data_IF_999764010438
#
_entry.id   IF_999764010438
#
_cell.length_a   1.000
_cell.length_b   1.000
_cell.length_c   1.000
_cell.angle_alpha   90.00
_cell.angle_beta   90.00
_cell.angle_gamma   90.00
#
_symmetry.space_group_name_H-M   'P 1'
#
loop_
_entity.id
_entity.type
_entity.pdbx_description
1 polymer ?
#
# COMPACT_ATOMS: atom_id res chain seq x y z
N UNK A 1 8.32 7.84 9.60
CA UNK A 1 8.84 8.55 10.67
C UNK A 1 10.16 8.37 11.43
N UNK A 2 10.63 9.81 11.95
CA UNK A 2 12.09 10.49 11.93
C UNK A 2 11.81 10.52 13.33
N UNK A 3 12.87 10.47 14.11
CA UNK A 3 12.74 11.42 15.32
C UNK A 3 13.36 12.75 15.38
N UNK A 4 13.90 13.26 16.49
CA UNK A 4 14.78 14.46 16.29
C UNK A 4 16.25 14.71 16.10
N UNK A 5 16.65 13.85 15.77
CA UNK A 5 18.34 13.44 15.30
C UNK A 5 17.95 13.13 13.83
N UNK A 6 16.85 13.06 12.88
CA UNK A 6 16.36 12.42 11.79
C UNK A 6 16.58 11.23 11.54
N UNK A 7 16.92 10.10 12.98
CA UNK A 7 17.00 8.72 12.50
C UNK A 7 15.63 8.50 12.19
N UNK A 8 15.81 7.33 11.34
CA UNK A 8 14.52 6.67 11.18
C UNK A 8 14.18 5.18 12.15
N UNK A 9 12.92 5.62 12.93
CA UNK A 9 12.31 5.10 13.98
C UNK A 9 11.56 4.09 13.78
N UNK A 10 10.29 4.46 12.33
CA UNK A 10 9.63 3.65 12.12
C UNK A 10 9.58 3.78 10.28
N UNK A 11 8.99 2.63 9.76
CA UNK A 11 8.33 2.87 8.66
C UNK A 11 7.75 1.63 8.06
N UNK A 12 6.54 1.77 7.43
CA UNK A 12 5.80 0.69 6.46
C UNK A 12 5.43 1.17 5.32
N UNK A 13 5.30 0.05 4.51
CA UNK A 13 4.85 0.50 3.01
C UNK A 13 3.84 -0.68 2.79
N UNK A 14 2.43 -0.77 2.58
CA UNK A 14 1.76 -1.44 1.94
C UNK A 14 1.38 -1.59 0.35
N UNK A 15 1.15 -2.21 -0.37
CA UNK A 15 0.97 -2.75 -1.79
C UNK A 15 -0.61 -2.48 -1.86
N UNK A 16 -1.65 -2.10 -2.85
CA UNK A 16 -3.05 -2.70 -2.75
C UNK A 16 -2.96 -3.07 -4.85
N UNK A 17 -3.37 -4.22 -4.55
CA UNK A 17 -3.14 -4.50 -6.19
C UNK A 17 -4.37 -5.25 -6.69
N UNK A 18 -5.12 -4.58 -8.07
CA UNK A 18 -5.77 -6.11 -8.68
C UNK A 18 -5.31 -6.65 -9.38
N UNK A 19 -4.92 -7.92 -9.44
CA UNK A 19 -4.35 -8.74 -10.47
C UNK A 19 -5.99 -9.30 -11.10
N UNK A 20 -5.90 -9.53 -12.16
CA UNK A 20 -6.72 -9.93 -13.26
C UNK A 20 -5.79 -10.70 -13.95
N UNK A 21 -6.35 -12.28 -13.73
CA UNK A 21 -5.51 -13.26 -14.65
C UNK A 21 -5.51 -14.00 -15.79
N UNK A 22 -5.19 -13.40 -16.37
CA UNK A 22 -5.29 -13.35 -17.99
C UNK A 22 -4.61 -14.58 -18.32
N UNK A 23 -4.89 -16.04 -18.56
CA UNK A 23 -3.95 -17.36 -19.08
C UNK A 23 -3.56 -17.06 -20.79
N UNK A 24 -2.73 -16.98 -21.16
CA UNK A 24 -1.47 -17.01 -22.43
C UNK A 24 -1.96 -18.23 -23.09
N UNK A 25 -3.44 -19.17 -23.06
CA UNK A 25 -3.80 -20.02 -23.81
C UNK A 25 -4.98 -20.39 -24.41
N UNK A 26 -4.97 -19.58 -25.36
CA UNK A 26 -5.82 -18.95 -25.89
C UNK A 26 -6.23 -20.40 -27.29
N UNK A 27 -6.03 -21.13 -27.28
CA UNK A 27 -6.80 -22.80 -27.80
C UNK A 27 -8.05 -22.74 -27.43
N UNK A 28 -8.78 -23.34 -28.57
CA UNK A 28 -10.19 -23.58 -28.65
C UNK A 28 -9.89 -25.10 -27.73
N UNK A 29 -10.59 -25.19 -26.28
CA UNK A 29 -10.44 -26.50 -25.94
C UNK A 29 -9.38 -26.71 -24.88
N UNK A 30 -8.27 -26.29 -24.63
CA UNK A 30 -6.75 -26.65 -24.21
C UNK A 30 -7.33 -26.67 -22.60
N UNK A 31 -8.74 -26.36 -22.24
CA UNK A 31 -9.37 -26.74 -20.77
C UNK A 31 -10.58 -27.17 -20.63
N UNK A 32 -10.79 -27.74 -21.91
CA UNK A 32 -12.82 -27.05 -22.06
C UNK A 32 -13.37 -25.56 -21.81
N UNK A 33 -12.54 -25.04 -21.50
CA UNK A 33 -13.11 -23.68 -21.30
C UNK A 33 -12.76 -22.39 -22.53
N UNK A 34 -13.96 -21.84 -23.07
CA UNK A 34 -13.65 -21.02 -23.98
C UNK A 34 -13.23 -19.43 -23.09
N UNK A 35 -13.19 -18.38 -23.81
CA UNK A 35 -12.72 -16.75 -23.57
C UNK A 35 -13.32 -16.39 -22.58
N UNK A 36 -14.42 -16.70 -22.62
CA UNK A 36 -16.15 -15.98 -22.04
C UNK A 36 -16.13 -16.93 -20.69
N UNK A 37 -15.50 -17.98 -20.64
CA UNK A 37 -15.56 -19.03 -19.36
C UNK A 37 -14.40 -18.48 -18.22
N UNK A 38 -13.47 -17.61 -18.60
CA UNK A 38 -12.79 -17.74 -17.99
C UNK A 38 -13.30 -15.67 -17.33
N UNK A 39 -14.23 -15.66 -16.68
CA UNK A 39 -14.39 -14.56 -16.45
C UNK A 39 -14.47 -14.55 -14.40
N UNK A 40 -13.15 -14.73 -14.06
CA UNK A 40 -12.62 -14.84 -12.85
C UNK A 40 -13.35 -15.46 -12.05
N UNK A 41 -12.89 -16.78 -11.79
CA UNK A 41 -13.36 -17.77 -10.76
C UNK A 41 -13.03 -17.52 -9.35
N UNK A 42 -12.67 -16.51 -8.97
CA UNK A 42 -11.59 -15.54 -8.03
C UNK A 42 -11.44 -14.67 -7.97
N UNK A 43 -12.04 -13.07 -7.66
CA UNK A 43 -11.06 -12.11 -7.35
C UNK A 43 -10.24 -11.70 -6.65
N UNK A 44 -9.45 -11.65 -6.41
CA UNK A 44 -7.68 -11.67 -5.09
C UNK A 44 -8.13 -9.93 -5.34
N UNK A 45 -9.05 -9.91 -4.21
CA UNK A 45 -9.37 -8.35 -4.57
C UNK A 45 -8.65 -7.85 -3.18
N UNK A 46 -7.33 -7.28 -3.33
CA UNK A 46 -6.53 -6.73 -2.02
C UNK A 46 -6.20 -5.27 -2.96
N UNK A 47 -7.57 -4.75 -3.38
CA UNK A 47 -7.66 -3.49 -3.83
C UNK A 47 -8.11 -2.51 -2.46
N UNK A 48 -8.16 -1.23 -2.54
CA UNK A 48 -8.52 -0.41 -1.47
C UNK A 48 -10.25 -0.25 -1.92
N UNK A 49 -11.17 -0.47 -1.21
CA UNK A 49 -12.86 -0.75 -1.46
C UNK A 49 -13.05 0.91 -1.53
N UNK A 50 -13.48 1.16 -2.80
CA UNK A 50 -14.54 2.03 -3.09
C UNK A 50 -14.92 3.35 -2.17
N UNK A 51 -14.96 4.26 -1.43
CA UNK A 51 -15.56 5.29 -0.83
C UNK A 51 -15.58 5.19 0.85
N UNK A 52 -14.82 3.82 0.75
CA UNK A 52 -14.37 3.32 2.48
C UNK A 52 -13.31 3.88 2.90
N UNK A 53 -12.82 4.17 4.03
CA UNK A 53 -11.75 4.31 4.40
C UNK A 53 -11.51 3.10 4.82
N UNK A 54 -10.23 2.78 5.08
CA UNK A 54 -9.42 1.81 5.45
C UNK A 54 -8.08 2.37 7.00
N UNK A 55 -8.26 1.75 8.33
CA UNK A 55 -7.76 3.15 9.00
C UNK A 55 -6.46 2.09 10.22
N UNK A 56 -5.35 2.03 9.74
CA UNK A 56 -4.12 1.31 10.70
C UNK A 56 -3.92 1.91 12.04
N UNK A 57 -3.63 1.31 12.94
CA UNK A 57 -3.05 1.82 13.78
C UNK A 57 -1.63 1.10 14.32
N UNK A 58 -0.63 1.98 14.42
CA UNK A 58 0.24 1.00 14.58
C UNK A 58 1.17 2.12 16.11
N UNK A 59 1.48 0.94 17.21
CA UNK A 59 2.23 1.64 18.31
C UNK A 59 3.89 1.50 18.14
N UNK A 60 4.27 2.11 18.19
CA UNK A 60 5.73 2.25 18.20
C UNK A 60 6.56 2.69 19.06
N UNK A 61 7.28 1.77 20.29
CA UNK A 61 7.63 2.46 21.39
C UNK A 61 9.26 3.22 20.90
N UNK A 62 9.07 4.59 21.45
CA UNK A 62 10.18 5.69 21.48
C UNK A 62 11.37 5.23 22.45
N UNK A 63 12.57 5.76 22.62
CA UNK A 63 13.64 5.93 23.34
C UNK A 63 13.41 6.74 24.25
N UNK A 64 14.02 6.80 25.07
CA UNK A 64 13.65 7.51 26.21
C UNK A 64 14.64 8.86 26.08
N UNK A 65 13.58 9.57 26.01
CA UNK A 65 14.28 10.99 25.66
C UNK A 65 13.79 11.59 24.32
N UNK A 66 13.19 10.76 23.63
CA UNK A 66 12.50 11.27 22.52
C UNK A 66 11.83 12.80 22.65
N UNK A 67 12.28 13.50 22.02
CA UNK A 67 11.63 14.79 22.32
C UNK A 67 10.19 14.77 21.24
N UNK A 68 10.56 14.82 19.84
CA UNK A 68 9.35 14.71 18.82
C UNK A 68 9.74 13.72 17.52
N UNK A 69 8.75 13.60 16.99
CA UNK A 69 8.75 12.86 15.82
C UNK A 69 7.91 13.46 14.78
N UNK A 70 9.16 13.50 13.54
CA UNK A 70 8.31 14.00 12.39
C UNK A 70 7.41 12.25 11.62
N UNK A 71 6.59 12.70 11.20
CA UNK A 71 5.80 11.35 10.34
C UNK A 71 5.26 12.08 8.89
N UNK A 72 6.11 11.22 8.04
CA UNK A 72 5.51 11.47 6.82
C UNK A 72 4.44 10.73 6.44
N UNK A 73 3.47 10.55 5.75
CA UNK A 73 3.03 9.21 5.26
C UNK A 73 2.82 9.78 3.73
N UNK A 74 2.50 8.95 2.55
CA UNK A 74 2.11 8.98 1.05
C UNK A 74 1.59 8.22 0.51
N UNK A 75 0.67 8.73 -0.16
CA UNK A 75 -0.08 7.77 -1.36
C UNK A 75 0.35 7.91 -2.51
N UNK A 76 0.97 6.36 -2.84
CA UNK A 76 1.65 6.33 -4.48
C UNK A 76 1.45 5.48 -5.17
N UNK A 77 0.81 6.00 -6.51
CA UNK A 77 0.58 5.34 -7.27
C UNK A 77 1.77 4.99 -8.44
N UNK A 78 1.99 3.39 -8.33
CA UNK A 78 3.12 2.51 -9.43
C UNK A 78 2.51 2.72 -10.41
N UNK A 79 2.93 3.22 -11.57
CA UNK A 79 2.42 2.77 -12.89
C UNK A 79 3.15 1.07 -13.44
N UNK A 80 4.41 1.69 -13.34
CA UNK A 80 5.38 0.10 -13.47
C UNK A 80 6.64 0.12 -12.86
N UNK A 81 7.49 -0.61 -12.81
CA UNK A 81 8.85 -0.78 -12.26
C UNK A 81 9.38 0.75 -12.39
N UNK A 82 9.70 1.11 -11.23
CA UNK A 82 10.13 2.52 -11.61
C UNK A 82 9.49 3.86 -11.63
N UNK A 83 8.75 3.82 -12.16
CA UNK A 83 7.46 5.00 -12.67
C UNK A 83 6.12 4.87 -11.90
N UNK A 84 6.56 5.80 -10.83
CA UNK A 84 5.37 6.20 -9.45
C UNK A 84 5.38 7.41 -9.36
N UNK A 85 3.97 8.06 -9.19
CA UNK A 85 3.56 8.81 -8.70
C UNK A 85 3.08 9.43 -7.51
N UNK A 86 3.47 10.42 -6.44
CA UNK A 86 3.30 10.98 -5.14
C UNK A 86 1.54 11.29 -5.41
N UNK A 87 0.66 10.15 -5.27
CA UNK A 87 -1.18 11.09 -5.08
C UNK A 87 -1.32 12.02 -4.32
N UNK A 88 -0.64 11.94 -2.92
CA UNK A 88 -0.87 12.33 -1.83
C UNK A 88 0.09 12.71 -0.58
N UNK A 89 0.84 13.58 0.08
CA UNK A 89 1.19 13.79 0.97
C UNK A 89 0.87 14.40 2.24
N UNK A 90 1.06 13.67 3.36
CA UNK A 90 0.51 14.58 4.50
C UNK A 90 1.99 14.76 5.88
N UNK A 91 2.22 15.19 6.01
CA UNK A 91 3.19 15.36 7.26
C UNK A 91 2.71 16.18 8.40
N UNK A 92 3.00 15.71 9.54
CA UNK A 92 3.72 15.56 10.83
C UNK A 92 4.21 15.72 12.27
N UNK A 93 4.43 17.02 12.71
CA UNK A 93 5.11 16.48 14.18
C UNK A 93 4.77 16.61 14.87
N UNK A 94 5.05 15.65 15.57
CA UNK A 94 4.30 15.77 16.97
C UNK A 94 5.63 15.68 18.02
N UNK A 95 5.08 17.09 18.92
CA UNK A 95 6.07 16.88 20.13
C UNK A 95 5.62 15.99 21.50
N UNK A 96 6.53 15.27 21.73
CA UNK A 96 6.38 15.25 23.31
C UNK A 96 6.80 16.25 24.52
N UNK A 97 5.93 16.99 24.85
CA UNK A 97 5.90 17.48 26.27
C UNK A 97 6.33 16.77 27.35
N UNK A 98 7.03 16.64 28.27
CA UNK A 98 7.35 16.09 29.40
C UNK A 98 6.37 16.69 30.74
#
# INVERSE_FOLDING_TARGET
MKDQSGKQVFSKTREYEVYDFHFKHNKEGYLGLNNWDITAMDHVYDALEPGKTESFTYVIPLTEGTKSVDIDASFVYKYESGQAAVVKKETKKVEFTK
#
